data_IF_809797269871
#
_entry.id   IF_809797269871
#
_cell.length_a   1.000
_cell.length_b   1.000
_cell.length_c   1.000
_cell.angle_alpha   90.00
_cell.angle_beta   90.00
_cell.angle_gamma   90.00
#
_symmetry.space_group_name_H-M   'P 1'
#
loop_
_entity.id
_entity.type
_entity.pdbx_description
1 polymer ?
#
# COMPACT_ATOMS: atom_id res chain seq x y z
N UNK A 1 19.03 27.68 -0.68
CA UNK A 1 18.93 26.90 -2.23
C UNK A 1 18.60 25.84 -1.86
N UNK A 2 17.17 25.67 -1.85
CA UNK A 2 15.99 24.55 -1.70
C UNK A 2 17.42 23.58 -2.27
N UNK A 3 17.42 22.30 -1.53
CA UNK A 3 18.09 21.54 -2.39
C UNK A 3 17.04 20.33 -2.81
N UNK A 4 16.91 20.57 -4.38
CA UNK A 4 15.57 19.60 -4.56
C UNK A 4 16.55 18.59 -4.78
N UNK A 5 16.20 17.39 -3.53
CA UNK A 5 16.65 16.11 -3.86
C UNK A 5 16.25 15.19 -4.87
N UNK A 6 16.48 14.79 -6.66
CA UNK A 6 16.05 14.23 -7.19
C UNK A 6 15.74 12.64 -7.01
N UNK A 7 15.85 12.29 -6.22
CA UNK A 7 15.77 11.07 -5.14
C UNK A 7 14.70 10.81 -4.52
N UNK A 8 13.74 11.58 -4.19
CA UNK A 8 12.82 11.52 -3.33
C UNK A 8 11.67 11.64 -4.09
N UNK A 9 11.72 12.42 -5.24
CA UNK A 9 10.65 12.44 -6.36
C UNK A 9 10.81 11.01 -7.08
N UNK A 10 11.18 9.95 -6.79
CA UNK A 10 11.17 8.80 -8.11
C UNK A 10 10.45 7.98 -6.41
N UNK A 11 10.59 8.09 -5.52
CA UNK A 11 9.99 7.05 -4.69
C UNK A 11 8.51 7.30 -4.06
N UNK A 12 7.53 8.28 -4.18
CA UNK A 12 6.40 8.70 -3.77
C UNK A 12 6.07 8.08 -4.74
N UNK A 13 5.94 8.05 -6.61
CA UNK A 13 5.36 7.28 -7.33
C UNK A 13 5.00 5.69 -7.11
N UNK A 14 5.93 5.31 -6.21
CA UNK A 14 5.59 3.84 -6.05
C UNK A 14 4.58 3.54 -4.64
N UNK A 15 4.97 4.58 -3.66
CA UNK A 15 3.58 4.53 -2.79
C UNK A 15 1.92 4.33 -3.77
N UNK A 16 2.12 6.02 -4.19
CA UNK A 16 1.17 5.90 -4.76
C UNK A 16 0.76 4.93 -5.98
N UNK A 17 1.47 4.00 -6.59
CA UNK A 17 1.19 2.89 -7.16
C UNK A 17 0.55 1.67 -6.35
N UNK A 18 0.81 1.78 -5.56
CA UNK A 18 0.37 0.34 -4.40
C UNK A 18 -0.86 0.80 -3.56
N UNK A 19 -1.42 2.35 -3.53
CA UNK A 19 -2.53 2.64 -3.26
C UNK A 19 -3.53 2.24 -4.15
N UNK A 20 -3.05 3.18 -5.37
CA UNK A 20 -4.13 2.84 -7.03
C UNK A 20 -4.58 1.38 -6.56
N UNK A 21 -3.22 0.14 -6.83
CA UNK A 21 -3.30 -1.16 -6.43
C UNK A 21 -4.06 -1.76 -6.15
N UNK A 22 -4.12 -1.53 -4.06
CA UNK A 22 -5.22 -1.71 -3.28
C UNK A 22 -6.67 -1.29 -3.72
N UNK A 23 -6.68 -0.27 -4.08
CA UNK A 23 -8.13 0.68 -4.39
C UNK A 23 -8.95 -0.53 -5.77
N UNK A 24 -8.14 -0.82 -6.72
CA UNK A 24 -8.10 -1.55 -7.80
C UNK A 24 -8.48 -3.01 -7.14
N UNK A 25 -8.10 -3.58 -6.48
CA UNK A 25 -7.99 -4.64 -5.68
C UNK A 25 -9.69 -5.08 -5.12
N UNK A 26 -10.23 -3.68 -4.08
CA UNK A 26 -11.06 -3.55 -3.65
C UNK A 26 -12.60 -3.38 -4.47
N UNK A 27 -11.71 -2.51 -5.44
CA UNK A 27 -13.50 -2.79 -6.28
C UNK A 27 -13.09 -4.53 -7.30
N UNK A 28 -12.47 -4.75 -7.35
CA UNK A 28 -12.28 -6.36 -7.70
C UNK A 28 -13.19 -7.14 -6.72
N UNK A 29 -12.53 -7.08 -5.44
CA UNK A 29 -13.38 -7.97 -4.68
C UNK A 29 -14.85 -7.71 -4.57
N UNK A 30 -15.50 -6.56 -4.51
CA UNK A 30 -16.62 -6.07 -4.57
C UNK A 30 -17.23 -6.43 -6.04
N UNK A 31 -16.97 -6.40 -6.85
CA UNK A 31 -17.85 -7.01 -8.26
C UNK A 31 -17.43 -8.09 -9.05
N UNK A 32 -16.89 -8.58 -8.05
CA UNK A 32 -16.39 -10.40 -8.23
C UNK A 32 -17.66 -11.00 -8.29
N UNK A 33 -18.35 -11.31 -9.14
CA UNK A 33 -19.27 -12.05 -9.50
C UNK A 33 -19.19 -13.78 -9.20
N UNK A 34 -18.04 -13.90 -9.79
CA UNK A 34 -17.53 -15.68 -9.64
C UNK A 34 -15.81 -15.68 -9.09
N UNK A 35 -15.89 -16.86 -8.37
CA UNK A 35 -14.77 -16.66 -7.32
C UNK A 35 -12.99 -16.69 -8.24
N UNK A 36 -12.77 -15.24 -8.65
CA UNK A 36 -11.33 -14.98 -9.62
C UNK A 36 -10.30 -14.67 -8.61
N UNK A 37 -11.05 -13.90 -7.19
CA UNK A 37 -10.02 -14.06 -5.97
C UNK A 37 -10.15 -14.54 -4.67
N UNK A 38 -9.09 -15.28 -4.24
CA UNK A 38 -9.44 -16.64 -3.30
C UNK A 38 -8.57 -15.66 -1.78
N UNK A 39 -8.94 -16.08 -0.85
CA UNK A 39 -8.13 -15.55 0.38
C UNK A 39 -6.99 -15.24 1.03
N UNK A 40 -6.24 -16.57 0.24
CA UNK A 40 -5.02 -16.54 -0.17
C UNK A 40 -3.72 -15.74 -0.81
N UNK A 41 -5.05 -15.01 -1.88
CA UNK A 41 -4.38 -14.35 -3.06
C UNK A 41 -4.64 -13.10 -1.89
N UNK A 42 -5.78 -12.51 -1.27
CA UNK A 42 -5.84 -11.06 -0.87
C UNK A 42 -4.94 -10.96 0.41
N UNK A 43 -4.38 -11.98 1.24
CA UNK A 43 -3.40 -12.25 2.10
C UNK A 43 -2.08 -11.72 1.83
N UNK A 44 -1.87 -12.18 0.53
CA UNK A 44 -0.72 -12.75 0.25
C UNK A 44 -0.04 -10.86 -0.89
N UNK A 45 -1.19 -10.54 -1.19
CA UNK A 45 -0.90 -9.33 -1.82
C UNK A 45 -0.77 -8.32 -0.64
N UNK A 46 -1.79 -8.24 0.27
CA UNK A 46 -1.95 -6.91 1.44
C UNK A 46 -0.67 -7.14 1.85
N UNK A 47 0.27 -8.64 2.24
CA UNK A 47 1.56 -8.79 3.19
C UNK A 47 2.39 -8.38 2.02
N UNK A 48 2.28 -8.28 0.49
CA UNK A 48 3.78 -7.68 -0.05
C UNK A 48 3.62 -6.05 -0.18
N UNK A 49 2.47 -5.76 -0.28
CA UNK A 49 2.25 -4.13 -0.28
C UNK A 49 2.58 -3.42 0.85
N UNK A 50 2.67 -4.03 2.04
CA UNK A 50 2.62 -3.45 3.61
C UNK A 50 4.23 -4.12 3.84
N UNK A 51 5.07 -4.93 3.17
CA UNK A 51 6.18 -5.36 3.22
C UNK A 51 7.24 -3.96 2.53
N UNK A 52 6.65 -3.87 0.83
CA UNK A 52 7.20 -2.99 0.19
C UNK A 52 6.98 -1.78 0.49
N UNK A 53 5.94 -1.04 1.01
CA UNK A 53 5.91 -0.01 1.74
C UNK A 53 6.70 0.41 2.84
N UNK A 54 6.84 -0.57 3.72
CA UNK A 54 7.63 -0.35 5.07
C UNK A 54 9.42 -0.18 4.32
N UNK A 55 9.55 -0.88 3.84
CA UNK A 55 11.12 -1.17 2.77
C UNK A 55 10.84 0.58 2.37
N UNK A 56 10.42 0.90 1.66
CA UNK A 56 10.17 2.20 0.93
C UNK A 56 10.45 3.36 2.23
N UNK A 57 9.71 3.60 3.07
CA UNK A 57 9.71 3.90 4.20
C UNK A 57 11.12 4.21 4.89
N UNK A 58 11.46 2.96 4.98
CA UNK A 58 13.05 2.53 5.42
C UNK A 58 14.02 3.68 4.59
N UNK A 59 14.00 3.70 3.49
CA UNK A 59 15.04 3.78 2.74
C UNK A 59 14.77 5.60 2.47
N UNK A 60 13.43 5.99 2.88
CA UNK A 60 13.73 7.45 2.52
C UNK A 60 14.00 7.95 3.69
N UNK A 61 13.93 7.40 4.63
CA UNK A 61 14.86 7.44 6.55
C UNK A 61 16.51 7.68 5.99
N UNK A 62 16.76 6.67 5.14
CA UNK A 62 18.33 6.26 4.83
C UNK A 62 18.68 7.50 4.11
N UNK A 63 17.79 8.22 2.99
CA UNK A 63 17.98 9.05 2.17
C UNK A 63 17.81 10.67 3.08
N UNK A 64 17.18 10.88 3.34
CA UNK A 64 16.90 11.86 5.00
C UNK A 64 18.24 12.44 5.86
N UNK A 65 18.31 11.30 6.22
CA UNK A 65 20.09 10.89 7.26
C UNK A 65 21.12 11.39 6.46
N UNK A 66 21.22 10.94 5.36
CA UNK A 66 22.57 11.05 4.69
C UNK A 66 22.71 12.55 3.59
N UNK A 67 21.70 13.21 3.79
CA UNK A 67 21.60 14.62 3.53
C UNK A 67 21.12 15.17 4.02
N UNK A 68 21.05 15.54 5.42
CA UNK A 68 20.42 16.31 6.47
C UNK A 68 19.66 16.98 6.28
N UNK A 69 18.75 16.02 5.67
CA UNK A 69 17.29 16.45 5.50
C UNK A 69 16.23 16.27 6.81
N UNK A 70 14.89 16.94 6.73
CA UNK A 70 14.20 16.48 7.45
C UNK A 70 13.41 15.63 6.60
N UNK A 71 12.79 14.41 7.68
CA UNK A 71 12.40 13.16 6.95
C UNK A 71 11.01 13.46 5.87
N UNK A 72 9.93 12.81 5.47
CA UNK A 72 8.97 13.11 4.67
C UNK A 72 7.68 13.10 5.07
N UNK A 73 7.20 13.32 5.67
CA UNK A 73 6.10 13.23 6.34
C UNK A 73 4.97 12.95 4.93
N UNK A 74 5.03 13.38 4.19
CA UNK A 74 3.56 12.86 3.14
C UNK A 74 3.87 11.24 2.73
N UNK A 75 5.27 10.79 2.98
CA UNK A 75 5.52 9.19 2.54
C UNK A 75 5.19 8.75 3.75
N UNK A 76 5.21 9.10 4.61
CA UNK A 76 4.63 8.72 5.86
C UNK A 76 3.35 8.19 6.10
N UNK A 77 2.38 9.20 5.88
CA UNK A 77 1.18 9.09 5.97
C UNK A 77 0.79 8.12 4.73
N UNK A 78 1.44 7.93 3.84
CA UNK A 78 1.06 7.31 2.69
C UNK A 78 0.86 5.79 2.83
N UNK A 79 2.08 5.51 3.96
CA UNK A 79 2.41 4.12 4.54
C UNK A 79 1.14 3.87 4.88
N UNK A 80 0.63 4.69 6.25
CA UNK A 80 -0.59 4.11 6.79
C UNK A 80 -1.52 4.54 6.23
N UNK A 81 -1.97 4.61 5.14
CA UNK A 81 -2.82 4.76 3.84
C UNK A 81 -2.85 3.02 3.39
N UNK A 82 -1.55 2.63 2.93
CA UNK A 82 -1.04 1.36 2.15
C UNK A 82 -1.83 0.51 3.21
N UNK A 83 -1.48 0.42 4.42
CA UNK A 83 -1.67 -0.68 5.53
C UNK A 83 -3.21 -0.65 5.99
N UNK A 84 -3.96 0.15 5.87
CA UNK A 84 -4.83 0.50 6.14
C UNK A 84 -5.99 0.00 5.08
N UNK A 85 -5.68 0.14 3.83
CA UNK A 85 -6.31 -0.24 2.24
C UNK A 85 -5.67 -1.89 2.54
N UNK A 86 -4.69 -2.29 3.36
CA UNK A 86 -4.35 -3.67 2.66
C UNK A 86 -5.39 -4.67 4.13
N UNK A 87 -5.66 -3.66 5.38
CA UNK A 87 -6.64 -4.59 5.96
C UNK A 87 -7.85 -4.15 5.37
N UNK A 88 -8.41 -3.53 4.95
CA UNK A 88 -9.66 -2.98 4.61
C UNK A 88 -9.99 -3.95 3.53
N UNK A 89 -9.43 -4.54 2.80
CA UNK A 89 -9.31 -5.34 1.51
C UNK A 89 -9.53 -6.77 2.15
N UNK A 90 -8.47 -6.85 3.14
CA UNK A 90 -8.83 -8.30 3.79
C UNK A 90 -9.99 -8.27 4.21
N UNK A 91 -10.80 -7.17 5.41
CA UNK A 91 -11.74 -7.54 6.15
C UNK A 91 -13.27 -7.62 4.79
N UNK A 92 -13.23 -6.42 4.09
CA UNK A 92 -14.12 -6.65 3.09
C UNK A 92 -14.02 -8.16 2.21
N UNK A 93 -12.72 -8.78 2.14
CA UNK A 93 -13.17 -9.86 1.11
C UNK A 93 -13.75 -10.99 2.53
N UNK A 94 -13.43 -11.12 3.59
CA UNK A 94 -13.92 -12.13 4.17
C UNK A 94 -15.71 -11.53 5.12
N UNK A 95 -16.07 -10.42 4.99
CA UNK A 95 -17.36 -10.19 4.84
C UNK A 95 -17.81 -10.79 3.85
N UNK A 96 -17.72 -10.43 2.45
CA UNK A 96 -18.43 -10.86 1.28
C UNK A 96 -18.26 -12.42 1.13
N UNK A 97 -17.43 -13.31 1.51
CA UNK A 97 -17.05 -14.81 1.65
C UNK A 97 -18.12 -15.56 2.68
N UNK A 98 -18.29 -14.20 3.98
CA UNK A 98 -19.57 -15.33 4.68
C UNK A 98 -20.65 -15.30 4.42
N UNK A 99 -20.80 -14.27 3.73
CA UNK A 99 -22.42 -13.75 2.85
C UNK A 99 -23.08 -14.43 1.53
N UNK A 100 -21.63 -15.55 1.16
CA UNK A 100 -21.77 -16.41 0.10
C UNK A 100 -22.13 -17.54 0.30
N UNK A 101 -22.01 -18.14 1.88
CA UNK A 101 -21.73 -19.57 2.37
C UNK A 101 -23.33 -19.27 2.97
N UNK A 102 -24.06 -18.62 3.27
CA UNK A 102 -25.51 -18.61 3.75
C UNK A 102 -26.09 -18.55 2.77
#
# INVERSE_FOLDING_TARGET
MEYQVPDLIFIRPILIAFIVFLIALLFIIIFQRKKFVNLFTVIFISFMASSVSALTLISIGYIADEYNLAGDPASFYMFFVVVGLSFVNFFVYLFLEDRKDR
#
